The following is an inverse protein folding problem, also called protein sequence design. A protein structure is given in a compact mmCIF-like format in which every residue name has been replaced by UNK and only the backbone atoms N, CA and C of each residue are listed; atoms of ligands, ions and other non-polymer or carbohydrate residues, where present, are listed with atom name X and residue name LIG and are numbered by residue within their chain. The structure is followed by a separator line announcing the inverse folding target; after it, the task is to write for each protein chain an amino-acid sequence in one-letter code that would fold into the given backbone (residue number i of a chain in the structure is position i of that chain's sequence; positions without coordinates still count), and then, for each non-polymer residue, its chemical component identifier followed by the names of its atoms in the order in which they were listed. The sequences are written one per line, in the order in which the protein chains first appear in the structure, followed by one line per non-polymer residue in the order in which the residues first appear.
data_IF_874242642839
#
_entry.id   IF_874242642839
#
_cell.length_a   1.000
_cell.length_b   1.000
_cell.length_c   1.000
_cell.angle_alpha   90.00
_cell.angle_beta   90.00
_cell.angle_gamma   90.00
#
_symmetry.space_group_name_H-M   'P 1'
#
loop_
_entity.id
_entity.type
_entity.pdbx_description
1 polymer ?
#
# COMPACT_ATOMS: atom_id res chain seq x y z
N UNK A 1 -10.92 8.09 -15.03
CA UNK A 1 -11.21 7.43 -14.62
C UNK A 1 -11.80 7.37 -13.01
N UNK A 2 -12.37 6.93 -12.38
CA UNK A 2 -12.50 6.75 -11.40
C UNK A 2 -12.30 6.01 -10.53
N UNK A 3 -12.08 6.17 -8.90
CA UNK A 3 -11.39 5.23 -8.19
C UNK A 3 -12.71 5.09 -7.17
N UNK A 4 -13.14 3.70 -7.16
CA UNK A 4 -14.00 2.82 -5.88
C UNK A 4 -13.49 2.79 -4.56
N UNK A 5 -13.64 4.05 -3.53
CA UNK A 5 -12.87 3.62 -2.44
C UNK A 5 -13.82 2.73 -1.42
N UNK A 6 -13.31 1.84 -0.59
CA UNK A 6 -13.94 1.01 0.29
C UNK A 6 -13.79 0.95 1.86
N UNK A 7 -12.39 2.11 2.00
CA UNK A 7 -12.11 2.18 3.25
C UNK A 7 -11.28 3.32 3.66
N UNK A 8 -10.79 3.82 4.58
CA UNK A 8 -9.92 4.95 6.02
C UNK A 8 -8.66 4.97 4.98
N UNK A 9 -8.35 5.96 4.36
CA UNK A 9 -6.68 6.25 4.46
C UNK A 9 -5.87 6.07 5.73
N UNK A 10 -4.64 5.85 5.74
CA UNK A 10 -3.85 5.23 6.53
C UNK A 10 -2.74 5.43 5.93
N UNK A 11 -1.64 6.18 7.05
CA UNK A 11 0.10 5.85 6.71
C UNK A 11 0.56 4.65 6.63
N UNK A 12 1.27 4.28 5.85
CA UNK A 12 1.85 2.65 5.97
C UNK A 12 3.01 2.66 7.08
N UNK A 13 3.30 1.87 7.55
CA UNK A 13 3.88 1.46 8.37
C UNK A 13 5.45 1.45 7.99
N UNK A 14 6.70 2.02 8.47
CA UNK A 14 7.91 1.79 8.07
C UNK A 14 8.75 0.56 8.04
N UNK A 15 8.39 -0.15 8.52
CA UNK A 15 8.90 -1.74 8.79
C UNK A 15 7.52 -2.89 9.06
N UNK A 16 8.10 -3.96 8.47
CA UNK A 16 7.33 -5.28 8.95
C UNK A 16 6.59 -5.02 9.64
N UNK A 17 6.72 -5.01 11.24
CA UNK A 17 5.91 -4.58 12.44
C UNK A 17 4.61 -4.06 12.47
N UNK A 18 4.98 -2.90 11.69
CA UNK A 18 3.97 -1.78 11.32
C UNK A 18 3.56 -1.96 10.37
N UNK A 19 3.68 -3.22 9.12
CA UNK A 19 2.81 -3.23 7.64
C UNK A 19 1.56 -3.43 8.08
N UNK A 20 0.42 -3.03 7.15
CA UNK A 20 -1.13 -2.94 6.87
C UNK A 20 -2.12 -4.14 5.78
N UNK A 21 -2.78 -4.13 6.04
CA UNK A 21 -3.41 -5.22 5.46
C UNK A 21 -4.63 -4.33 4.75
N UNK A 22 -4.64 -2.82 5.13
CA UNK A 22 -5.76 -2.12 4.76
C UNK A 22 -7.13 -2.78 4.78
N UNK A 23 -7.15 -3.29 6.05
CA UNK A 23 -8.78 -4.14 6.10
C UNK A 23 -9.05 -4.93 5.35
N UNK A 24 -7.91 -5.86 5.17
CA UNK A 24 -7.54 -6.93 4.41
C UNK A 24 -8.34 -7.04 2.67
N UNK A 25 -7.39 -5.80 2.06
CA UNK A 25 -7.56 -5.52 0.79
C UNK A 25 -7.12 -6.32 -0.52
N UNK A 26 -7.72 -6.21 -1.22
CA UNK A 26 -6.73 -7.19 -2.40
C UNK A 26 -6.53 -6.05 -2.94
N UNK A 27 -7.16 -4.97 -3.42
CA UNK A 27 -6.49 -3.56 -3.76
C UNK A 27 -6.50 -2.53 -3.17
N UNK A 28 -5.33 -1.85 -3.09
CA UNK A 28 -4.53 -0.51 -2.48
C UNK A 28 -4.02 0.07 -2.81
N UNK A 29 -5.04 1.13 -3.13
CA UNK A 29 -4.48 2.54 -3.53
C UNK A 29 -3.56 3.28 -2.64
N UNK A 30 -2.10 3.43 -3.04
CA UNK A 30 -1.27 3.86 -2.64
C UNK A 30 -1.09 5.48 -3.17
N UNK A 31 -0.74 6.04 -2.15
CA UNK A 31 -0.39 7.73 -2.69
C UNK A 31 0.85 8.13 -1.86
N UNK A 32 1.89 8.80 -2.94
CA UNK A 32 3.12 9.46 -1.99
C UNK A 32 2.77 10.93 -1.46
N UNK A 33 2.58 11.56 -0.81
CA UNK A 33 2.33 12.91 -0.77
C UNK A 33 3.66 13.77 -0.24
N UNK A 34 4.63 12.64 -0.40
CA UNK A 34 5.98 13.72 -0.61
C UNK A 34 6.74 13.82 -2.29
N UNK A 35 7.75 14.62 -2.42
CA UNK A 35 8.47 15.01 -3.50
C UNK A 35 9.04 13.47 -3.53
N UNK A 36 9.91 12.79 -2.32
CA UNK A 36 10.94 11.91 -2.89
C UNK A 36 10.13 10.72 -3.02
N UNK A 37 10.75 9.86 -3.88
CA UNK A 37 10.76 8.36 -4.64
C UNK A 37 10.65 7.44 -2.74
N UNK A 38 9.87 6.76 -2.95
CA UNK A 38 10.03 5.85 -1.88
C UNK A 38 9.64 4.27 -2.15
N UNK A 39 10.44 3.68 -1.57
CA UNK A 39 10.22 1.85 -1.79
C UNK A 39 9.40 1.39 -0.90
N UNK A 40 8.16 0.98 -1.51
CA UNK A 40 7.29 0.02 -1.19
C UNK A 40 7.38 -1.65 -0.97
N UNK A 41 7.36 -2.28 0.10
CA UNK A 41 7.21 -3.50 -0.01
C UNK A 41 6.42 -4.07 0.34
N UNK A 42 5.50 -5.32 0.03
CA UNK A 42 4.49 -6.27 0.29
C UNK A 42 5.17 -6.83 0.68
N UNK A 43 4.62 -7.58 2.27
CA UNK A 43 5.27 -9.18 2.69
C UNK A 43 3.96 -9.76 2.75
N UNK A 44 4.03 -11.48 3.13
CA UNK A 44 3.48 -12.31 3.36
C UNK A 44 1.82 -12.26 4.57
N UNK A 45 2.46 -11.55 5.75
CA UNK A 45 1.65 -11.01 6.44
C UNK A 45 1.92 -9.38 7.50
N UNK A 46 1.55 -9.26 8.34
CA UNK A 46 1.67 -8.16 9.00
C UNK A 46 2.79 -8.89 10.15
N UNK A 47 4.00 -8.25 10.27
CA UNK A 47 5.04 -9.21 10.99
C UNK A 47 5.56 -9.67 10.31
N UNK A 48 5.23 -9.99 9.37
CA UNK A 48 6.11 -11.02 8.18
C UNK A 48 7.60 -11.06 7.76
N UNK A 49 8.41 -12.01 7.70
CA UNK A 49 9.12 -11.64 6.87
C UNK A 49 9.91 -12.11 5.82
N UNK A 50 8.71 -13.06 4.89
CA UNK A 50 8.75 -13.31 3.38
C UNK A 50 8.32 -11.88 2.69
N UNK A 51 8.94 -11.47 1.91
CA UNK A 51 8.98 -10.40 0.80
C UNK A 51 8.45 -11.27 -0.38
N UNK A 52 7.11 -10.57 -0.63
CA UNK A 52 6.32 -10.68 -1.79
C UNK A 52 7.06 -9.97 -2.75
N UNK A 53 7.05 -8.38 -2.96
CA UNK A 53 7.59 -7.69 -4.01
C UNK A 53 8.28 -5.97 -3.26
N UNK A 54 9.06 -5.71 -3.94
CA UNK A 54 9.01 -4.23 -4.00
C UNK A 54 8.61 -3.45 -5.07
N UNK A 55 8.53 -1.89 -4.45
CA UNK A 55 8.62 -0.93 -6.37
C UNK A 55 8.58 0.07 -5.44
N UNK A 56 9.20 1.25 -6.74
CA UNK A 56 9.51 2.45 -5.81
C UNK A 56 8.58 3.22 -6.34
N UNK A 57 7.91 4.08 -4.93
CA UNK A 57 6.35 4.88 -5.69
C UNK A 57 7.00 6.04 -5.97
N UNK A 58 7.17 6.76 -6.75
CA UNK A 58 7.46 8.07 -7.09
C UNK A 58 6.76 9.35 -6.55
N UNK A 59 7.48 10.40 -6.07
CA UNK A 59 6.89 11.64 -5.46
C UNK A 59 5.45 12.37 -5.87
N UNK A 60 4.63 12.51 -5.19
CA UNK A 60 3.66 12.67 -5.50
C UNK A 60 2.32 11.74 -7.11
N UNK A 61 2.56 10.84 -6.38
CA UNK A 61 2.32 10.24 -7.58
C UNK A 61 1.27 8.87 -6.88
N UNK A 62 0.46 8.46 -7.55
CA UNK A 62 -0.61 7.09 -7.13
C UNK A 62 -0.24 5.83 -8.28
N UNK A 63 -0.29 4.94 -7.39
CA UNK A 63 0.27 3.72 -7.69
C UNK A 63 -1.21 2.75 -7.23
N UNK A 64 -2.19 1.33 -7.59
CA UNK A 64 -2.83 0.57 -7.38
C UNK A 64 -2.11 -0.69 -7.12
N UNK A 65 -1.81 -1.11 -5.71
CA UNK A 65 -1.05 -3.03 -5.37
C UNK A 65 -2.51 -3.78 -5.58
N UNK A 66 -2.49 -4.75 -6.34
CA UNK A 66 -3.19 -6.31 -6.13
C UNK A 66 -2.11 -6.67 -5.55
N UNK A 67 -2.88 -7.80 -4.13
CA UNK A 67 -2.36 -8.37 -2.75
C UNK A 67 -3.58 -9.29 -2.62
N UNK A 68 -2.97 -10.07 -2.29
CA UNK A 68 -3.63 -11.45 -1.20
C UNK A 68 -4.48 -10.26 -0.30
N UNK A 69 -5.94 -10.64 0.50
CA UNK A 69 -5.83 -10.26 1.76
C UNK A 69 -5.10 -10.53 2.67
N UNK A 70 -4.52 -11.53 3.48
CA UNK A 70 -3.72 -11.45 4.40
C UNK A 70 -2.08 -11.26 3.98
N UNK A 71 -1.91 -10.60 2.75
CA UNK A 71 -0.42 -9.95 2.50
C UNK A 71 -0.62 -8.48 3.24
N UNK A 72 0.21 -7.88 3.41
CA UNK A 72 0.80 -6.57 4.00
C UNK A 72 1.84 -5.80 3.27
N UNK A 73 1.50 -4.39 3.52
CA UNK A 73 2.74 -3.02 2.57
C UNK A 73 2.92 -2.74 4.13
N UNK A 74 4.16 -2.33 3.66
CA UNK A 74 4.57 -1.20 4.56
C UNK A 74 5.91 -0.48 3.97
N UNK A 75 6.04 0.51 3.45
CA UNK A 75 6.96 1.71 3.00
C UNK A 75 8.12 2.11 3.77
N UNK A 76 8.84 2.82 2.92
CA UNK A 76 9.86 3.50 3.64
C UNK A 76 9.62 4.85 4.61
N UNK A 77 8.50 5.17 4.13
CA UNK A 77 8.33 6.73 4.88
C UNK A 77 6.28 6.46 5.07
N UNK A 78 6.24 6.99 6.19
CA UNK A 78 4.59 7.38 6.28
C UNK A 78 4.09 8.37 5.86
N UNK A 79 4.99 8.90 4.72
CA UNK A 79 4.30 10.01 3.57
C UNK A 79 3.83 9.17 2.67
N UNK A 80 3.75 7.48 2.76
CA UNK A 80 3.29 7.21 1.68
C UNK A 80 1.73 6.57 2.01
N UNK A 81 0.70 7.06 1.99
CA UNK A 81 -0.71 6.29 2.59
C UNK A 81 -1.34 5.31 1.66
N UNK A 82 -2.39 4.65 1.97
CA UNK A 82 -3.01 3.35 1.87
C UNK A 82 -4.46 3.59 2.23
N UNK A 83 -5.53 3.58 1.13
CA UNK A 83 -6.79 3.00 1.31
C UNK A 83 -6.91 1.78 0.94
N UNK A 84 -7.96 0.99 1.31
CA UNK A 84 -8.52 -0.18 0.34
C UNK A 84 -9.48 0.20 -1.02
N UNK A 85 -9.03 -0.26 -1.84
CA UNK A 85 -10.10 0.13 -3.23
C UNK A 85 -10.58 -0.96 -3.99
N UNK A 86 -11.63 -0.44 -4.53
CA UNK A 86 -12.14 -1.64 -5.53
C UNK A 86 -11.64 -1.88 -7.28
N UNK A 87 -11.54 -2.70 -7.70
CA UNK A 87 -11.13 -2.98 -8.87
C UNK A 87 -12.85 -2.29 -9.86
N UNK A 88 -13.04 -1.09 -10.56
CA UNK A 88 -13.65 -1.01 -11.24
C UNK A 88 -13.45 -0.82 -12.85
N UNK A 89 -13.57 -2.19 -13.70
CA UNK A 89 -13.81 -1.69 -14.65
C UNK A 89 -14.54 -0.94 -15.63
N UNK A 90 -14.16 0.29 -15.91
CA UNK A 90 -14.93 1.51 -16.63
C UNK A 90 -14.47 1.65 -18.26
#
# INVERSE_FOLDING_TARGET
MNTLIKGTEAACGTDAAGASTFGSATVVRLVNNSATARLVTVIDEVGGSTTIGTFTLPGNKVEFVEKKPTEAIFAANAAVLGAKAGYTIS
#
